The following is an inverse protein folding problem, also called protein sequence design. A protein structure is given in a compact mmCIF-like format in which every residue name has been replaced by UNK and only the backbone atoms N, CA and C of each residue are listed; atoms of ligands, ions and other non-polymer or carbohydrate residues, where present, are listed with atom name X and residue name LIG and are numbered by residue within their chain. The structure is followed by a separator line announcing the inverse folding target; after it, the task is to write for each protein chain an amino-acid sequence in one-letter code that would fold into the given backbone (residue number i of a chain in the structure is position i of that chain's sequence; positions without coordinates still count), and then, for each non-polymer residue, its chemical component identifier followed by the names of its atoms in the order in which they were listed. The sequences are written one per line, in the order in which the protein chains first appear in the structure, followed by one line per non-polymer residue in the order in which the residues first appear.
data_IF_639314550614
#
_entry.id   IF_639314550614
#
_cell.length_a   1.000
_cell.length_b   1.000
_cell.length_c   1.000
_cell.angle_alpha   90.00
_cell.angle_beta   90.00
_cell.angle_gamma   90.00
#
_symmetry.space_group_name_H-M   'P 1'
#
loop_
_entity.id
_entity.type
_entity.pdbx_description
1 polymer ?
#
# COMPACT_ATOMS: atom_id res chain seq x y z
N UNK A 1 -65.93 -5.80 -13.21
CA UNK A 1 -66.17 -6.94 -12.94
C UNK A 1 -65.85 -7.61 -11.93
N UNK A 2 -66.42 -8.03 -10.79
CA UNK A 2 -65.80 -8.21 -9.80
C UNK A 2 -65.43 -9.56 -9.25
N UNK A 3 -64.59 -9.82 -8.46
CA UNK A 3 -63.98 -10.71 -7.31
C UNK A 3 -63.78 -10.04 -6.24
N UNK A 4 -64.10 -10.47 -5.22
CA UNK A 4 -64.23 -10.93 -4.42
C UNK A 4 -62.88 -11.15 -3.34
N UNK A 5 -62.42 -11.50 -2.33
CA UNK A 5 -63.38 -11.11 -0.64
C UNK A 5 -62.68 -11.65 0.14
N UNK A 6 -62.52 -11.14 1.47
CA UNK A 6 -62.33 -11.50 2.78
C UNK A 6 -61.13 -11.93 3.56
N UNK A 7 -60.89 -11.59 4.40
CA UNK A 7 -59.24 -11.68 5.10
C UNK A 7 -59.72 -12.74 6.18
N UNK A 8 -58.62 -13.75 6.72
CA UNK A 8 -58.35 -13.72 8.22
C UNK A 8 -57.29 -14.30 8.79
N UNK A 9 -56.70 -13.80 9.52
CA UNK A 9 -55.39 -14.12 10.54
C UNK A 9 -54.99 -15.59 11.29
N UNK A 10 -54.08 -15.72 11.39
CA UNK A 10 -54.01 -16.33 12.99
C UNK A 10 -52.38 -15.94 13.51
N UNK A 11 -53.18 -15.76 14.83
CA UNK A 11 -52.22 -15.28 16.05
C UNK A 11 -51.87 -16.96 16.87
N UNK A 12 -50.75 -16.92 17.67
CA UNK A 12 -49.92 -18.12 18.09
C UNK A 12 -51.05 -19.15 19.23
N UNK A 13 -50.78 -20.57 19.18
CA UNK A 13 -50.71 -20.86 20.60
C UNK A 13 -49.86 -22.03 20.96
N UNK A 14 -48.90 -21.82 21.36
CA UNK A 14 -48.25 -22.96 21.99
C UNK A 14 -48.60 -23.25 23.35
N UNK A 15 -48.89 -24.60 24.09
CA UNK A 15 -49.04 -25.35 25.10
C UNK A 15 -48.45 -26.49 25.14
N UNK A 16 -47.26 -26.96 25.93
CA UNK A 16 -47.49 -26.93 27.76
C UNK A 16 -46.17 -26.86 28.18
N UNK A 17 -45.48 -26.21 28.64
CA UNK A 17 -45.34 -26.63 30.36
C UNK A 17 -44.28 -27.82 30.60
N UNK A 18 -43.00 -27.68 31.14
CA UNK A 18 -42.67 -28.27 32.48
C UNK A 18 -41.60 -27.50 33.05
N UNK A 19 -41.37 -26.98 34.10
CA UNK A 19 -40.53 -26.41 35.04
C UNK A 19 -40.25 -27.40 36.14
N UNK A 20 -38.96 -27.77 36.93
CA UNK A 20 -38.83 -27.23 38.09
C UNK A 20 -37.03 -27.07 38.14
N UNK A 21 -36.97 -25.74 39.10
CA UNK A 21 -35.53 -25.25 39.08
C UNK A 21 -35.18 -26.41 40.52
N UNK A 22 -34.43 -25.75 41.65
CA UNK A 22 -33.05 -25.16 41.25
C UNK A 22 -32.19 -26.15 42.45
N UNK A 23 -30.52 -26.01 41.51
CA UNK A 23 -29.57 -26.59 42.40
C UNK A 23 -28.56 -25.78 42.80
N UNK A 24 -28.70 -25.58 44.47
CA UNK A 24 -27.34 -25.32 45.13
C UNK A 24 -26.90 -25.86 45.81
N UNK A 25 -25.59 -26.48 46.47
CA UNK A 25 -24.91 -26.68 47.63
C UNK A 25 -24.59 -28.14 47.81
N UNK A 26 -23.44 -27.99 47.92
CA UNK A 26 -22.33 -28.36 49.47
C UNK A 26 -20.69 -28.63 48.43
N UNK A 27 -19.66 -28.12 48.66
CA UNK A 27 -19.09 -27.41 50.34
C UNK A 27 -19.31 -28.69 51.43
N UNK A 28 -17.88 -29.26 51.20
CA UNK A 28 -17.82 -29.82 52.20
C UNK A 28 -16.97 -28.99 53.40
N UNK A 29 -17.06 -29.78 54.69
CA UNK A 29 -16.85 -28.94 55.81
C UNK A 29 -15.87 -30.28 56.97
N UNK A 30 -15.30 -29.56 57.46
CA UNK A 30 -14.49 -30.33 58.27
C UNK A 30 -13.43 -29.77 59.59
N UNK A 31 -13.63 -29.46 60.49
CA UNK A 31 -13.79 -28.25 61.36
C UNK A 31 -12.80 -29.17 62.65
N UNK A 32 -12.64 -28.38 64.20
CA UNK A 32 -12.22 -27.12 64.37
C UNK A 32 -10.45 -27.19 64.79
N UNK A 33 -10.69 -25.84 65.82
CA UNK A 33 -10.16 -25.35 67.17
C UNK A 33 -9.07 -24.42 67.10
N UNK A 34 -9.16 -22.97 67.33
CA UNK A 34 -8.61 -22.05 68.23
C UNK A 34 -8.55 -21.28 68.42
N UNK A 35 -8.80 -20.07 69.37
CA UNK A 35 -9.17 -18.67 69.00
C UNK A 35 -8.12 -18.63 70.47
N UNK A 36 -7.52 -17.27 70.63
CA UNK A 36 -8.02 -16.31 71.47
C UNK A 36 -7.55 -14.76 70.43
N UNK A 37 -8.50 -13.95 70.36
CA UNK A 37 -9.00 -12.82 71.42
C UNK A 37 -7.64 -11.68 71.33
N UNK A 38 -8.88 -10.36 71.55
CA UNK A 38 -7.87 -9.27 71.40
C UNK A 38 -6.96 -8.77 72.35
N UNK A 39 -5.98 -7.87 72.68
CA UNK A 39 -5.99 -6.57 73.46
C UNK A 39 -5.75 -5.72 73.36
N UNK A 40 -5.49 -4.50 73.67
CA UNK A 40 -5.88 -3.23 73.64
C UNK A 40 -4.86 -2.53 74.61
N UNK A 41 -4.19 -0.90 73.88
CA UNK A 41 -3.60 -0.20 75.31
C UNK A 41 -1.88 0.05 75.37
N UNK A 42 -1.19 0.82 75.72
CA UNK A 42 -1.66 2.52 75.22
C UNK A 42 -0.75 3.19 74.13
N UNK A 43 -0.58 4.36 74.26
CA UNK A 43 -0.09 5.53 74.15
C UNK A 43 0.62 5.98 75.04
N UNK A 44 2.26 5.76 75.31
CA UNK A 44 3.23 6.68 76.20
C UNK A 44 4.11 7.64 75.69
N UNK A 45 3.71 8.93 75.97
CA UNK A 45 4.96 10.05 75.60
C UNK A 45 6.29 9.66 76.26
N UNK A 46 6.67 9.79 75.00
CA UNK A 46 8.42 9.09 75.11
C UNK A 46 9.19 9.42 73.79
N UNK A 47 8.58 9.61 72.65
CA UNK A 47 9.27 9.96 71.32
C UNK A 47 9.62 11.15 70.83
N UNK A 48 9.23 12.13 71.71
CA UNK A 48 10.09 13.32 71.04
C UNK A 48 11.19 13.89 71.22
N UNK A 49 12.19 13.12 71.27
CA UNK A 49 13.51 13.88 72.07
C UNK A 49 14.71 12.92 71.14
N UNK A 50 14.10 11.81 70.25
CA UNK A 50 15.13 11.43 69.31
C UNK A 50 15.16 11.89 67.96
N UNK A 51 14.58 12.66 67.30
CA UNK A 51 14.42 13.14 66.26
C UNK A 51 15.09 14.10 65.40
N UNK A 52 15.83 15.16 67.00
CA UNK A 52 16.49 16.24 66.83
C UNK A 52 18.23 16.49 66.15
N UNK A 53 18.80 15.16 66.38
CA UNK A 53 20.23 15.05 66.39
C UNK A 53 20.66 14.18 64.93
N UNK A 54 19.55 13.28 64.56
CA UNK A 54 19.92 12.49 62.88
C UNK A 54 19.65 14.03 62.20
N UNK A 55 18.68 14.91 62.39
CA UNK A 55 18.77 15.46 60.96
C UNK A 55 19.94 16.36 60.80
N UNK A 56 20.57 17.11 61.73
CA UNK A 56 21.72 17.73 61.41
C UNK A 56 23.05 16.59 60.90
N UNK A 57 22.93 15.48 61.37
CA UNK A 57 23.85 15.02 60.37
C UNK A 57 23.90 14.23 59.10
N UNK A 58 22.98 14.40 58.92
CA UNK A 58 22.52 13.84 56.63
C UNK A 58 22.55 15.79 56.47
N UNK A 59 22.39 16.42 57.22
CA UNK A 59 22.54 18.02 56.59
C UNK A 59 24.42 18.40 55.90
N UNK A 60 24.84 18.05 57.33
CA UNK A 60 26.36 18.07 57.43
C UNK A 60 27.04 17.03 56.34
N UNK A 61 26.82 15.74 56.20
CA UNK A 61 27.20 14.98 55.27
C UNK A 61 26.92 15.54 53.76
N UNK A 62 25.66 15.68 53.23
CA UNK A 62 25.81 16.39 52.39
C UNK A 62 26.23 17.64 51.20
N UNK A 63 26.16 18.73 52.68
CA UNK A 63 27.50 19.54 52.40
C UNK A 63 28.98 18.91 51.97
N UNK A 64 29.20 18.33 53.07
CA UNK A 64 30.18 17.52 52.27
C UNK A 64 30.29 17.18 51.15
N UNK A 65 29.79 16.79 50.54
CA UNK A 65 29.97 16.01 49.37
C UNK A 65 29.48 16.93 48.12
N UNK A 66 28.67 18.21 48.62
CA UNK A 66 28.93 19.24 47.26
C UNK A 66 30.54 19.86 47.28
N UNK A 67 30.54 19.98 48.65
CA UNK A 67 31.98 20.74 48.53
C UNK A 67 32.98 20.06 47.43
N UNK A 68 33.17 18.57 47.56
CA UNK A 68 33.91 17.75 46.99
C UNK A 68 33.74 17.91 45.65
N UNK A 69 32.49 17.61 45.07
CA UNK A 69 32.48 17.67 43.47
C UNK A 69 32.62 19.31 42.68
N UNK A 70 32.76 20.50 43.70
CA UNK A 70 33.27 21.76 43.15
C UNK A 70 34.61 22.19 43.13
N UNK A 71 35.28 21.54 44.17
CA UNK A 71 36.81 21.46 44.61
C UNK A 71 37.40 20.72 43.43
N UNK A 72 37.30 19.82 43.06
CA UNK A 72 37.33 18.53 41.44
C UNK A 72 37.03 19.03 40.59
N UNK A 73 36.24 20.02 40.34
CA UNK A 73 35.83 20.83 39.43
C UNK A 73 36.76 22.22 38.95
N UNK A 74 37.24 22.59 40.16
CA UNK A 74 38.13 23.97 40.03
C UNK A 74 39.83 23.25 39.74
N UNK A 75 39.83 22.16 40.22
CA UNK A 75 41.45 21.83 40.34
C UNK A 75 41.33 21.43 38.61
N UNK A 76 40.16 20.57 38.21
CA UNK A 76 40.48 20.62 36.49
C UNK A 76 40.64 21.46 35.60
N UNK A 77 39.69 22.68 35.95
CA UNK A 77 39.95 23.88 35.32
C UNK A 77 41.28 24.52 35.64
N UNK A 78 41.89 24.36 36.55
CA UNK A 78 43.47 24.48 37.19
C UNK A 78 44.46 23.64 36.28
N UNK A 79 44.43 22.70 35.97
CA UNK A 79 45.53 21.95 35.54
C UNK A 79 45.46 21.44 34.21
N UNK A 80 44.32 21.68 33.25
CA UNK A 80 44.02 22.14 31.61
C UNK A 80 45.31 22.87 31.12
N UNK A 81 45.72 21.85 30.50
CA UNK A 81 47.35 23.26 29.65
C UNK A 81 46.34 23.98 28.40
N UNK A 82 46.51 25.60 28.23
CA UNK A 82 46.13 26.48 27.33
C UNK A 82 46.55 25.85 25.92
N UNK A 83 45.03 25.68 25.56
CA UNK A 83 45.19 25.65 24.06
C UNK A 83 46.22 26.58 23.15
N UNK A 84 47.64 26.47 22.26
CA UNK A 84 47.58 26.93 21.40
C UNK A 84 47.24 27.38 20.34
N UNK A 85 47.11 29.30 20.45
CA UNK A 85 46.63 29.49 18.95
C UNK A 85 47.08 29.54 17.78
N UNK A 86 45.91 29.27 16.68
CA UNK A 86 46.21 29.22 15.34
C UNK A 86 46.70 30.97 15.26
N UNK A 87 47.70 31.23 13.68
CA UNK A 87 48.12 32.22 13.42
C UNK A 87 47.17 32.65 12.45
N UNK A 88 46.66 33.22 11.48
CA UNK A 88 45.76 33.71 10.14
C UNK A 88 46.34 32.95 9.36
N UNK A 89 45.96 31.83 8.99
CA UNK A 89 46.52 31.45 7.58
C UNK A 89 45.30 30.74 6.69
N UNK A 90 45.06 31.58 5.45
CA UNK A 90 43.57 30.58 4.72
C UNK A 90 43.46 29.87 4.51
N UNK A 91 42.34 28.79 5.45
CA UNK A 91 42.13 27.63 4.79
C UNK A 91 40.57 27.32 4.13
N UNK A 92 40.36 27.54 2.85
CA UNK A 92 39.26 26.88 2.44
C UNK A 92 38.25 26.08 3.35
N UNK A 93 36.87 27.21 3.23
CA UNK A 93 36.29 26.36 3.90
C UNK A 93 35.51 24.71 3.23
N UNK A 94 36.45 23.36 3.27
CA UNK A 94 35.59 22.25 3.03
C UNK A 94 34.56 21.97 4.65
N UNK A 95 33.41 22.82 4.05
CA UNK A 95 32.51 21.62 4.06
C UNK A 95 32.59 20.29 3.60
N UNK A 96 32.83 19.68 4.70
CA UNK A 96 32.13 18.02 4.18
C UNK A 96 30.50 17.99 3.45
N UNK A 97 30.65 18.54 2.41
CA UNK A 97 29.17 18.24 1.93
C UNK A 97 29.53 16.77 1.51
N UNK A 98 28.85 15.80 1.96
CA UNK A 98 28.02 14.68 2.05
C UNK A 98 27.48 14.99 0.58
N UNK A 99 27.82 15.13 -0.80
CA UNK A 99 27.21 15.24 -1.65
C UNK A 99 27.34 13.69 -2.03
N UNK A 100 25.66 13.73 -1.69
CA UNK A 100 25.44 11.92 -2.71
C UNK A 100 25.42 12.58 -4.19
N UNK A 101 26.71 12.36 -4.77
CA UNK A 101 26.50 13.13 -5.60
C UNK A 101 26.49 11.84 -6.68
N UNK A 102 25.20 11.99 -7.86
CA UNK A 102 24.77 10.78 -8.59
C UNK A 102 25.88 9.64 -8.88
N UNK A 103 25.38 8.40 -8.28
CA UNK A 103 26.61 7.99 -8.91
C UNK A 103 26.60 7.28 -9.96
N UNK A 104 27.51 7.93 -11.08
CA UNK A 104 28.03 8.00 -12.15
C UNK A 104 28.36 6.29 -12.45
N UNK A 105 28.08 5.52 -11.77
CA UNK A 105 28.49 4.18 -12.57
C UNK A 105 27.41 3.87 -13.50
N UNK A 106 27.87 3.83 -14.71
CA UNK A 106 27.30 3.27 -15.53
C UNK A 106 26.93 1.50 -15.29
N UNK A 107 25.99 1.72 -14.55
CA UNK A 107 25.66 0.30 -15.00
C UNK A 107 25.27 0.03 -15.80
N UNK A 108 26.20 -1.50 -16.17
CA UNK A 108 25.57 -1.87 -17.81
C UNK A 108 24.05 -2.27 -17.54
N UNK A 109 22.97 -2.03 -18.44
CA UNK A 109 21.68 -2.22 -18.41
C UNK A 109 21.65 -3.40 -18.77
N UNK A 110 21.49 -4.36 -17.91
CA UNK A 110 21.54 -5.93 -17.49
C UNK A 110 19.99 -6.12 -18.39
N UNK A 111 19.75 -6.15 -19.84
CA UNK A 111 18.18 -6.33 -20.34
C UNK A 111 17.70 -7.31 -19.45
N UNK A 112 16.35 -7.22 -18.80
CA UNK A 112 15.25 -7.70 -18.75
C UNK A 112 15.91 -8.62 -19.43
N UNK A 113 15.34 -9.93 -19.56
CA UNK A 113 15.75 -11.51 -20.39
C UNK A 113 14.17 -10.67 -20.87
N UNK A 114 14.52 -10.60 -22.80
CA UNK A 114 13.24 -10.50 -23.46
C UNK A 114 11.86 -11.73 -23.09
N UNK A 115 10.64 -11.51 -22.81
CA UNK A 115 9.95 -12.46 -23.33
C UNK A 115 9.83 -12.97 -24.36
N UNK A 116 9.68 -14.19 -24.06
CA UNK A 116 9.76 -14.91 -25.31
C UNK A 116 8.25 -14.99 -25.97
N UNK A 117 7.42 -14.33 -25.64
CA UNK A 117 6.02 -13.96 -26.01
C UNK A 117 5.69 -12.80 -25.30
N UNK A 118 5.12 -11.77 -26.37
CA UNK A 118 4.36 -10.47 -26.15
C UNK A 118 2.77 -10.83 -26.51
N UNK A 119 2.50 -10.13 -25.66
CA UNK A 119 0.42 -10.13 -26.01
C UNK A 119 0.03 -8.75 -26.46
N UNK A 120 -0.95 -8.53 -26.95
CA UNK A 120 -1.65 -7.14 -27.42
C UNK A 120 -2.85 -7.39 -27.64
N UNK A 121 -4.08 -6.46 -26.99
CA UNK A 121 -5.30 -6.49 -26.97
C UNK A 121 -5.96 -5.21 -28.46
N UNK A 122 -6.14 -5.49 -29.50
CA UNK A 122 -6.61 -4.88 -30.36
C UNK A 122 -7.91 -3.83 -29.66
N UNK A 123 -7.53 -2.80 -29.46
CA UNK A 123 -9.33 -1.54 -28.43
C UNK A 123 -10.19 -1.67 -29.75
N UNK A 124 -10.14 -1.44 -30.79
CA UNK A 124 -11.03 -1.66 -31.80
C UNK A 124 -12.25 -2.52 -31.60
N UNK A 125 -11.44 -4.38 -31.92
CA UNK A 125 -12.48 -5.11 -32.24
C UNK A 125 -12.02 -6.24 -31.16
N UNK A 126 -10.86 -6.01 -30.15
CA UNK A 126 -11.09 -7.08 -28.97
C UNK A 126 -10.01 -7.85 -29.41
N UNK A 127 -9.18 -8.08 -31.05
CA UNK A 127 -8.71 -9.16 -30.88
C UNK A 127 -7.22 -9.40 -30.47
N UNK A 128 -7.44 -10.65 -30.18
CA UNK A 128 -6.16 -10.88 -29.17
C UNK A 128 -4.66 -11.10 -30.12
N UNK A 129 -3.44 -10.43 -30.01
CA UNK A 129 -2.42 -10.63 -30.76
C UNK A 129 -1.25 -11.39 -30.38
N UNK A 130 -0.56 -12.11 -30.40
CA UNK A 130 0.99 -12.75 -30.15
C UNK A 130 2.01 -11.93 -30.83
N UNK A 131 3.31 -11.62 -30.35
CA UNK A 131 4.69 -11.29 -30.82
C UNK A 131 5.34 -12.35 -30.36
N UNK A 132 5.78 -13.18 -31.64
CA UNK A 132 7.06 -14.13 -30.55
C UNK A 132 8.27 -13.62 -30.78
N UNK A 133 9.71 -13.74 -29.96
CA UNK A 133 10.77 -12.98 -29.83
C UNK A 133 11.21 -13.13 -31.59
N UNK A 134 11.29 -14.08 -31.85
CA UNK A 134 12.06 -14.78 -33.19
C UNK A 134 11.14 -14.00 -34.21
N UNK A 135 10.46 -13.03 -33.99
CA UNK A 135 9.73 -12.88 -35.56
C UNK A 135 9.06 -11.32 -34.76
N UNK A 136 9.08 -9.97 -35.58
CA UNK A 136 8.50 -8.34 -35.44
C UNK A 136 7.35 -8.76 -35.47
N UNK A 137 6.54 -9.56 -36.45
CA UNK A 137 5.53 -9.30 -36.76
C UNK A 137 4.47 -10.18 -36.05
N UNK A 138 2.97 -9.20 -35.48
CA UNK A 138 2.11 -9.11 -34.57
C UNK A 138 0.89 -10.48 -35.33
N UNK A 139 1.01 -11.35 -34.89
CA UNK A 139 0.38 -12.45 -35.33
C UNK A 139 -1.19 -12.74 -34.57
N UNK A 140 -2.72 -12.70 -35.13
CA UNK A 140 -3.60 -13.12 -34.49
C UNK A 140 -3.88 -14.65 -34.26
N UNK A 141 -4.57 -14.81 -33.01
CA UNK A 141 -4.38 -16.14 -32.05
C UNK A 141 -6.00 -16.62 -32.27
N UNK A 142 -5.16 -18.00 -32.66
CA UNK A 142 -6.70 -18.88 -33.28
C UNK A 142 -6.97 -19.36 -31.77
N UNK A 143 -8.22 -19.67 -32.28
CA UNK A 143 -8.99 -20.29 -30.86
C UNK A 143 -9.13 -21.78 -30.30
N UNK A 144 -8.58 -22.40 -31.61
CA UNK A 144 -8.15 -23.91 -31.18
C UNK A 144 -7.50 -24.15 -29.67
N UNK A 145 -8.06 -24.95 -29.00
CA UNK A 145 -7.37 -25.05 -27.48
C UNK A 145 -7.23 -24.48 -26.80
N UNK A 146 -8.12 -23.16 -27.16
CA UNK A 146 -8.15 -21.83 -26.28
C UNK A 146 -8.74 -22.23 -24.90
N UNK A 147 -8.44 -21.64 -23.95
CA UNK A 147 -9.13 -21.83 -22.25
C UNK A 147 -9.35 -20.28 -21.88
N UNK A 148 -10.51 -20.46 -20.73
CA UNK A 148 -10.87 -18.95 -20.33
C UNK A 148 -9.01 -18.61 -19.27
N UNK A 149 -8.90 -19.62 -18.50
CA UNK A 149 -7.34 -19.73 -17.85
C UNK A 149 -6.44 -18.68 -18.53
N UNK A 150 -6.10 -19.35 -19.39
CA UNK A 150 -5.22 -18.42 -20.51
C UNK A 150 -5.74 -17.06 -20.86
N UNK A 151 -6.86 -16.95 -21.12
CA UNK A 151 -7.16 -15.47 -21.56
C UNK A 151 -7.50 -14.70 -20.25
N UNK A 152 -7.34 -15.23 -18.96
CA UNK A 152 -7.04 -14.31 -17.29
C UNK A 152 -5.77 -14.86 -17.29
N UNK A 153 -4.77 -15.16 -17.73
CA UNK A 153 -3.12 -15.18 -17.51
C UNK A 153 -3.02 -14.13 -17.88
N UNK A 154 -3.04 -14.25 -19.48
CA UNK A 154 -3.07 -13.38 -20.67
C UNK A 154 -3.68 -11.68 -20.45
N UNK A 155 -4.78 -11.49 -18.96
CA UNK A 155 -5.27 -10.04 -18.84
C UNK A 155 -4.36 -9.83 -18.25
N UNK A 156 -3.83 -10.96 -16.89
CA UNK A 156 -2.95 -10.24 -15.99
C UNK A 156 -1.48 -9.81 -16.36
N UNK A 157 -1.01 -10.78 -17.15
CA UNK A 157 0.37 -10.67 -17.91
C UNK A 157 0.12 -8.83 -18.54
N UNK A 158 -1.07 -8.40 -19.18
CA UNK A 158 -1.26 -7.16 -20.06
C UNK A 158 -1.15 -6.38 -18.49
N UNK A 159 -1.53 -6.27 -17.29
CA UNK A 159 -1.77 -5.25 -16.79
C UNK A 159 -3.50 -5.27 -16.18
N UNK A 160 -3.94 -5.95 -16.43
CA UNK A 160 -5.40 -6.00 -16.20
C UNK A 160 -5.81 -6.94 -14.73
N UNK A 161 -7.04 -7.01 -13.96
CA UNK A 161 -7.16 -7.69 -12.82
C UNK A 161 -7.81 -8.81 -13.29
N UNK A 162 -8.90 -8.56 -14.23
CA UNK A 162 -9.71 -9.90 -14.67
C UNK A 162 -9.94 -9.71 -15.86
N UNK A 163 -10.31 -10.79 -16.67
CA UNK A 163 -10.36 -11.35 -17.71
C UNK A 163 -12.33 -10.84 -18.12
N UNK A 164 -12.91 -10.25 -18.81
CA UNK A 164 -14.15 -9.74 -18.66
C UNK A 164 -15.25 -10.42 -19.69
N UNK A 165 -14.56 -10.68 -20.64
CA UNK A 165 -15.34 -11.62 -21.90
C UNK A 165 -14.09 -12.60 -23.02
N UNK A 166 -14.40 -13.61 -23.59
CA UNK A 166 -13.49 -13.83 -24.72
C UNK A 166 -14.48 -15.19 -25.49
N UNK A 167 -14.45 -14.94 -26.73
CA UNK A 167 -15.21 -15.93 -27.90
C UNK A 167 -13.97 -16.03 -29.19
N UNK A 168 -14.35 -17.09 -29.81
CA UNK A 168 -14.23 -16.82 -31.07
C UNK A 168 -15.18 -16.40 -31.53
N UNK A 169 -14.24 -15.83 -32.95
CA UNK A 169 -14.89 -15.15 -33.99
C UNK A 169 -14.00 -15.69 -35.05
N UNK A 170 -15.27 -15.91 -36.04
CA UNK A 170 -15.29 -16.28 -37.59
C UNK A 170 -14.46 -15.58 -38.45
N UNK A 171 -13.62 -16.01 -39.24
CA UNK A 171 -12.80 -15.04 -40.05
C UNK A 171 -13.39 -14.59 -41.25
N UNK A 172 -14.73 -15.25 -41.52
CA UNK A 172 -15.49 -14.69 -42.45
C UNK A 172 -15.99 -13.29 -42.20
N UNK A 173 -16.15 -13.45 -40.89
CA UNK A 173 -17.22 -12.41 -40.14
C UNK A 173 -16.06 -10.98 -39.71
N UNK A 174 -14.56 -10.76 -39.75
CA UNK A 174 -13.92 -10.03 -40.13
C UNK A 174 -13.11 -9.44 -41.79
N UNK A 175 -13.43 -7.88 -41.66
CA UNK A 175 -12.79 -7.97 -42.73
C UNK A 175 -10.78 -7.77 -42.81
N UNK A 176 -10.19 -9.10 -42.75
CA UNK A 176 -9.13 -9.03 -42.38
C UNK A 176 -8.15 -8.58 -43.72
N UNK A 177 -7.07 -8.05 -43.73
CA UNK A 177 -6.12 -7.69 -44.93
C UNK A 177 -5.62 -8.65 -44.90
N UNK A 178 -5.46 -9.30 -46.42
CA UNK A 178 -4.40 -10.26 -46.49
C UNK A 178 -2.84 -10.70 -46.12
N UNK A 179 -2.61 -9.97 -45.17
CA UNK A 179 -1.47 -9.64 -44.74
C UNK A 179 -1.29 -10.26 -43.40
N UNK A 180 -2.05 -10.37 -42.55
CA UNK A 180 -2.23 -10.77 -41.32
C UNK A 180 -2.13 -12.52 -41.42
N UNK A 181 -1.04 -12.79 -40.16
CA UNK A 181 -0.38 -14.39 -39.83
C UNK A 181 -0.63 -14.31 -38.84
N UNK A 182 -1.24 -15.96 -38.69
CA UNK A 182 -1.71 -16.92 -37.24
C UNK A 182 -0.84 -17.15 -36.51
N UNK A 183 -1.27 -17.65 -35.04
CA UNK A 183 -0.35 -18.14 -33.95
C UNK A 183 -1.61 -19.52 -33.28
N UNK A 184 -1.02 -20.48 -33.18
CA UNK A 184 -1.81 -21.35 -32.35
C UNK A 184 -0.78 -21.76 -31.62
N UNK A 185 -1.87 -22.28 -30.02
CA UNK A 185 -0.64 -22.52 -28.92
C UNK A 185 -1.14 -23.66 -29.05
N UNK A 186 0.22 -24.58 -28.98
CA UNK A 186 0.97 -26.02 -28.77
C UNK A 186 0.70 -26.46 -27.43
N UNK A 187 0.57 -27.78 -26.91
CA UNK A 187 0.52 -28.20 -25.71
C UNK A 187 1.03 -29.13 -25.81
N UNK A 188 2.40 -29.41 -25.53
CA UNK A 188 3.37 -30.64 -25.07
C UNK A 188 2.56 -31.84 -24.22
N UNK A 189 2.33 -32.96 -24.71
CA UNK A 189 1.97 -34.18 -24.03
C UNK A 189 2.55 -35.08 -22.93
N UNK A 190 3.35 -34.88 -22.30
CA UNK A 190 4.61 -35.28 -21.65
C UNK A 190 5.04 -34.52 -20.83
N UNK A 191 4.85 -34.25 -19.72
CA UNK A 191 6.27 -34.48 -18.46
C UNK A 191 6.50 -32.99 -18.08
N UNK A 192 6.13 -32.61 -17.17
CA UNK A 192 7.16 -31.68 -15.70
C UNK A 192 6.95 -30.38 -16.23
N UNK A 193 6.77 -29.45 -17.40
CA UNK A 193 6.51 -28.15 -17.34
C UNK A 193 6.18 -27.42 -18.64
N UNK A 194 5.04 -27.11 -18.31
CA UNK A 194 3.85 -26.56 -19.23
C UNK A 194 4.89 -25.00 -19.89
N UNK A 195 5.74 -25.37 -20.41
CA UNK A 195 6.06 -24.21 -21.58
C UNK A 195 4.92 -24.09 -23.00
N UNK A 196 4.26 -22.60 -22.67
CA UNK A 196 3.46 -22.41 -23.93
C UNK A 196 4.24 -22.18 -24.83
N UNK A 197 4.24 -23.38 -25.74
CA UNK A 197 4.89 -22.81 -26.93
C UNK A 197 3.68 -22.46 -28.20
N UNK A 198 3.72 -21.05 -28.37
CA UNK A 198 3.10 -20.42 -29.62
C UNK A 198 3.91 -20.83 -30.66
N UNK A 199 3.07 -21.14 -31.79
CA UNK A 199 3.87 -21.55 -32.92
C UNK A 199 2.99 -20.66 -34.26
N UNK A 200 3.67 -20.24 -34.86
CA UNK A 200 3.10 -19.46 -36.38
C UNK A 200 2.32 -20.54 -37.15
N UNK A 201 1.37 -20.47 -37.66
CA UNK A 201 0.52 -20.57 -38.79
C UNK A 201 -0.43 -19.88 -39.89
N UNK A 202 -0.26 -20.37 -41.39
CA UNK A 202 -0.98 -19.93 -42.30
C UNK A 202 -2.39 -19.34 -42.09
N UNK A 203 -2.76 -20.56 -41.71
CA UNK A 203 -3.93 -20.41 -41.30
C UNK A 203 -4.70 -21.08 -39.52
N UNK A 204 -5.95 -21.08 -39.09
CA UNK A 204 -6.29 -20.99 -38.03
C UNK A 204 -7.63 -22.64 -38.62
N UNK A 205 -7.56 -23.78 -38.36
CA UNK A 205 -7.78 -24.93 -38.91
C UNK A 205 -9.46 -24.87 -38.23
N UNK A 206 -9.65 -24.17 -37.25
CA UNK A 206 -11.07 -23.74 -36.63
C UNK A 206 -11.71 -22.63 -37.59
N UNK A 207 -11.30 -22.16 -38.18
CA UNK A 207 -11.71 -21.04 -38.70
C UNK A 207 -11.89 -19.45 -37.85
N UNK A 208 -11.65 -19.42 -36.94
CA UNK A 208 -12.16 -18.91 -35.52
C UNK A 208 -10.45 -18.22 -35.02
N UNK A 209 -10.93 -17.12 -34.14
CA UNK A 209 -9.84 -16.54 -33.64
C UNK A 209 -10.58 -15.95 -32.46
N UNK A 210 -9.26 -16.00 -31.49
CA UNK A 210 -9.61 -15.13 -30.11
C UNK A 210 -10.09 -13.53 -29.91
N UNK A 211 -11.15 -13.09 -29.47
CA UNK A 211 -11.75 -12.24 -29.25
C UNK A 211 -11.36 -11.89 -27.78
N UNK A 212 -10.83 -11.28 -26.90
CA UNK A 212 -10.32 -11.48 -25.79
C UNK A 212 -10.71 -9.49 -25.28
N UNK A 213 -11.73 -9.50 -23.80
CA UNK A 213 -11.59 -8.13 -22.88
C UNK A 213 -11.56 -8.32 -22.16
N UNK A 214 -10.35 -7.70 -21.71
CA UNK A 214 -9.89 -7.25 -20.31
C UNK A 214 -10.60 -6.46 -19.64
N UNK A 215 -10.26 -6.35 -17.92
CA UNK A 215 -11.18 -5.35 -17.37
C UNK A 215 -10.28 -3.82 -17.25
N UNK A 216 -10.99 -2.99 -17.59
CA UNK A 216 -10.62 -1.60 -18.14
C UNK A 216 -9.97 -0.92 -16.81
N UNK A 217 -8.68 -0.66 -17.15
CA UNK A 217 -8.02 0.41 -16.01
C UNK A 217 -7.07 1.40 -16.34
N UNK A 218 -6.13 2.19 -16.11
CA UNK A 218 -5.38 2.97 -16.38
C UNK A 218 -5.35 3.95 -17.54
N UNK A 219 -6.78 4.59 -17.77
CA UNK A 219 -7.62 5.47 -18.85
C UNK A 219 -7.17 6.61 -17.97
N UNK A 220 -6.51 7.70 -18.22
CA UNK A 220 -6.41 8.85 -18.44
C UNK A 220 -7.52 9.45 -18.77
N UNK A 221 -8.50 10.68 -17.98
CA UNK A 221 -9.66 11.07 -19.05
C UNK A 221 -8.52 12.24 -19.73
N UNK A 222 -8.81 13.06 -20.97
CA UNK A 222 -8.04 14.14 -21.46
C UNK A 222 -8.82 15.54 -20.87
N UNK A 223 -9.37 15.36 -20.10
CA UNK A 223 -10.30 16.78 -20.20
C UNK A 223 -9.44 17.15 -18.50
N UNK A 224 -7.77 17.31 -17.99
CA UNK A 224 -7.97 18.29 -17.19
C UNK A 224 -6.00 18.74 -17.50
N UNK A 225 -5.66 19.83 -18.76
CA UNK A 225 -4.64 20.17 -18.97
C UNK A 225 -4.74 21.32 -18.14
N UNK A 226 -3.68 21.47 -16.46
CA UNK A 226 -3.46 22.46 -16.13
C UNK A 226 -1.94 23.15 -15.99
N UNK A 227 -1.72 24.37 -16.55
CA UNK A 227 -0.32 24.96 -16.25
C UNK A 227 0.22 25.74 -15.10
N UNK A 228 1.09 25.34 -14.52
CA UNK A 228 1.35 26.15 -13.30
C UNK A 228 0.70 25.44 -11.73
N UNK A 229 1.06 24.75 -11.20
CA UNK A 229 0.97 23.93 -9.96
C UNK A 229 -0.45 24.46 -9.17
N UNK A 230 -1.46 24.06 -9.44
CA UNK A 230 -2.48 24.35 -8.56
C UNK A 230 -3.77 23.21 -8.20
N UNK A 231 -4.17 23.00 -7.17
CA UNK A 231 -4.92 21.90 -6.93
C UNK A 231 -5.95 20.88 -8.10
N UNK A 232 -5.44 19.50 -8.35
CA UNK A 232 -5.80 18.78 -8.65
C UNK A 232 -7.41 18.83 -9.53
N UNK A 233 -7.40 19.03 -10.57
CA UNK A 233 -8.66 18.78 -11.32
C UNK A 233 -9.32 18.00 -10.87
N UNK A 234 -10.87 17.50 -10.89
CA UNK A 234 -11.95 16.26 -10.91
C UNK A 234 -11.22 14.77 -11.90
N UNK A 235 -11.15 13.90 -11.44
CA UNK A 235 -10.86 12.87 -12.19
C UNK A 235 -9.36 12.89 -12.89
N UNK A 236 -8.27 13.69 -12.77
CA UNK A 236 -6.82 13.85 -13.13
C UNK A 236 -6.45 12.19 -12.68
N UNK A 237 -6.95 11.97 -11.67
CA UNK A 237 -6.09 10.46 -11.00
C UNK A 237 -7.37 9.80 -10.14
N UNK A 238 -8.10 9.12 -11.44
CA UNK A 238 -9.93 8.54 -11.13
C UNK A 238 -9.66 7.29 -10.46
N UNK A 239 -8.34 7.00 -10.13
CA UNK A 239 -8.36 5.40 -9.09
C UNK A 239 -7.97 5.88 -7.68
N UNK A 240 -7.60 7.05 -7.53
CA UNK A 240 -6.90 7.44 -6.46
C UNK A 240 -8.53 7.78 -5.10
N UNK A 241 -7.81 6.76 -4.30
CA UNK A 241 -9.05 6.85 -3.15
C UNK A 241 -8.33 7.31 -1.67
N UNK A 242 -9.80 7.82 -1.24
CA UNK A 242 -9.61 8.25 0.37
C UNK A 242 -9.97 6.92 1.22
N UNK A 243 -8.89 6.42 2.27
CA UNK A 243 -9.46 4.91 2.91
C UNK A 243 -9.78 5.73 4.31
N UNK A 244 -10.89 5.67 4.50
CA UNK A 244 -11.36 6.74 5.84
C UNK A 244 -11.64 5.44 7.34
N UNK A 245 -11.28 6.16 8.01
CA UNK A 245 -12.14 5.39 9.69
C UNK A 245 -12.87 6.58 10.09
N UNK A 246 -14.26 5.89 10.17
CA UNK A 246 -15.58 6.99 10.44
C UNK A 246 -15.41 7.93 9.47
N UNK A 247 -15.88 9.19 9.84
CA UNK A 247 -15.26 10.90 8.95
C UNK A 247 -14.17 10.68 8.60
N UNK A 248 -12.90 10.26 9.65
CA UNK A 248 -11.93 11.02 8.86
C UNK A 248 -10.83 10.06 8.38
N UNK A 249 -10.19 10.95 7.12
CA UNK A 249 -9.05 10.49 6.27
C UNK A 249 -8.24 9.80 7.06
N UNK A 250 -8.10 8.67 6.60
CA UNK A 250 -6.74 8.19 7.26
C UNK A 250 -5.50 7.32 6.84
N UNK A 251 -5.76 7.20 5.25
CA UNK A 251 -4.84 7.13 4.18
C UNK A 251 -5.11 7.03 2.56
N UNK A 252 -4.33 6.71 1.94
CA UNK A 252 -4.78 6.71 0.76
C UNK A 252 -4.97 5.23 0.15
N UNK A 253 -5.17 5.24 -0.83
CA UNK A 253 -5.52 3.94 -1.83
C UNK A 253 -5.42 3.83 -3.37
N UNK A 254 -5.66 2.78 -3.78
CA UNK A 254 -5.57 2.73 -5.44
C UNK A 254 -6.84 1.58 -5.83
N UNK A 255 -7.96 2.59 -6.71
CA UNK A 255 -8.94 1.24 -7.03
C UNK A 255 -8.26 0.20 -8.50
N UNK A 256 -8.36 -0.88 -8.12
CA UNK A 256 -8.05 -2.10 -8.86
C UNK A 256 -9.14 -2.83 -9.73
N UNK A 257 -10.51 -2.25 -9.05
CA UNK A 257 -11.40 -3.17 -9.35
C UNK A 257 -12.81 -2.19 -8.41
N UNK A 258 -13.62 -2.88 -9.68
CA UNK A 258 -15.26 -1.65 -8.69
C UNK A 258 -15.02 -2.41 -7.28
N UNK A 259 -14.96 -3.50 -7.06
CA UNK A 259 -14.83 -3.88 -5.34
C UNK A 259 -13.50 -3.69 -4.60
N UNK A 260 -12.48 -3.43 -5.61
CA UNK A 260 -11.03 -4.17 -5.10
C UNK A 260 -10.47 -2.61 -5.30
N UNK A 261 -9.92 -2.49 -3.56
CA UNK A 261 -8.84 -1.07 -3.56
C UNK A 261 -7.45 -1.48 -3.19
N UNK A 262 -6.46 -1.32 -3.28
CA UNK A 262 -4.88 -1.53 -2.61
C UNK A 262 -4.99 -0.10 -1.56
N UNK A 263 -3.94 -0.73 -0.66
CA UNK A 263 -3.70 0.96 0.32
C UNK A 263 -2.19 0.10 1.26
N UNK A 264 -1.69 0.40 2.16
CA UNK A 264 -0.59 -0.02 2.88
C UNK A 264 -0.99 -1.00 3.97
N UNK A 265 -0.64 -2.05 4.63
CA UNK A 265 -0.51 -2.96 5.37
C UNK A 265 -0.77 -1.57 6.88
N UNK A 266 0.26 -1.11 7.55
CA UNK A 266 0.58 -0.43 8.44
C UNK A 266 -0.67 0.75 8.60
N UNK A 267 -1.29 1.29 7.55
CA UNK A 267 -2.29 2.07 7.65
C UNK A 267 -4.18 0.97 8.43
N UNK A 268 -3.72 -0.36 8.02
CA UNK A 268 -5.00 -1.75 9.07
C UNK A 268 -4.30 -1.80 10.21
N UNK A 269 -2.45 -1.88 9.86
CA UNK A 269 -2.54 -2.62 11.44
C UNK A 269 -2.43 -1.34 12.42
N UNK A 270 -2.11 -0.10 12.34
CA UNK A 270 -2.32 1.22 13.22
C UNK A 270 -3.55 1.49 14.09
N UNK A 271 -4.83 0.98 13.29
CA UNK A 271 -6.33 1.02 13.74
C UNK A 271 -6.97 -0.75 13.31
N UNK A 272 -6.06 -1.67 13.85
CA UNK A 272 -6.69 -2.81 14.21
C UNK A 272 -7.75 -3.46 15.11
N UNK A 273 -7.49 -2.86 16.32
CA UNK A 273 -8.75 -2.60 16.43
C UNK A 273 -10.09 -2.15 16.46
N UNK A 274 -10.18 -1.30 15.39
CA UNK A 274 -11.10 -0.34 15.04
C UNK A 274 -12.18 -1.59 14.35
N UNK A 275 -13.83 -1.14 14.74
CA UNK A 275 -15.31 -2.11 13.58
C UNK A 275 -14.76 -1.85 12.41
N UNK A 276 -14.85 -3.35 11.66
CA UNK A 276 -14.84 -3.41 10.33
C UNK A 276 -15.76 -2.27 9.56
N UNK A 277 -17.10 -2.18 10.60
CA UNK A 277 -17.90 -1.20 10.07
C UNK A 277 -17.94 0.09 9.64
N UNK A 278 -16.68 0.52 10.26
CA UNK A 278 -16.24 2.21 10.05
C UNK A 278 -15.94 2.25 9.59
N UNK A 279 -15.18 1.39 8.14
CA UNK A 279 -14.21 1.30 7.21
C UNK A 279 -15.21 1.96 6.12
N UNK A 280 -14.40 3.28 5.37
CA UNK A 280 -15.25 3.92 4.05
C UNK A 280 -13.91 4.35 3.30
N UNK A 281 -14.47 3.39 2.03
CA UNK A 281 -13.65 3.99 0.82
C UNK A 281 -14.21 5.31 -0.07
N UNK A 282 -13.86 6.44 -0.18
CA UNK A 282 -14.52 7.33 -1.09
C UNK A 282 -13.49 7.60 -2.87
N UNK A 283 -13.74 7.24 -3.57
CA UNK A 283 -12.87 7.42 -5.00
C UNK A 283 -14.25 8.57 -5.64
N UNK A 284 -13.36 8.97 -6.26
CA UNK A 284 -14.02 10.43 -7.64
C UNK A 284 -13.73 11.66 -6.12
N UNK A 285 -13.31 11.64 -5.79
CA UNK A 285 -13.15 12.63 -4.21
C UNK A 285 -11.96 13.93 -4.67
N UNK A 286 -11.76 15.02 -4.46
CA UNK A 286 -11.06 16.09 -4.69
C UNK A 286 -10.60 16.27 -3.37
N UNK A 287 -12.00 16.93 -2.74
CA UNK A 287 -12.33 17.88 -1.41
C UNK A 287 -12.70 17.13 0.01
N UNK A 288 -12.43 16.72 1.01
CA UNK A 288 -13.11 16.05 2.11
C UNK A 288 -14.45 16.78 2.30
N UNK A 289 -14.26 18.33 2.16
CA UNK A 289 -15.12 18.73 2.24
C UNK A 289 -16.39 18.71 1.81
N UNK A 290 -16.24 17.96 0.50
CA UNK A 290 -17.67 17.54 -0.35
C UNK A 290 -18.01 15.74 0.72
N UNK A 291 -17.23 15.23 1.17
CA UNK A 291 -17.68 14.40 1.48
C UNK A 291 -18.91 14.93 3.05
N UNK A 292 -20.12 13.66 2.28
CA UNK A 292 -21.41 13.68 3.97
C UNK A 292 -20.97 13.06 4.50
N UNK A 293 -21.87 12.89 5.79
CA UNK A 293 -21.46 11.49 7.18
C UNK A 293 -22.10 10.31 6.44
N UNK A 294 -21.49 9.29 6.24
CA UNK A 294 -21.97 7.62 6.07
C UNK A 294 -21.69 7.72 4.51
N UNK A 295 -21.94 8.67 3.84
CA UNK A 295 -21.32 8.43 1.86
C UNK A 295 -19.94 7.85 2.27
N UNK A 296 -19.07 7.00 1.37
CA UNK A 296 -18.37 6.07 0.57
C UNK A 296 -18.80 4.42 0.95
N UNK A 297 -17.92 3.54 0.00
CA UNK A 297 -18.34 2.39 -0.29
C UNK A 297 -17.97 1.28 1.41
N UNK A 298 -18.53 0.89 1.78
CA UNK A 298 -18.18 0.15 3.40
C UNK A 298 -17.41 -1.06 2.84
N UNK A 299 -16.48 -1.45 4.02
CA UNK A 299 -14.99 -2.26 3.87
C UNK A 299 -16.22 -3.53 3.91
N UNK A 300 -15.93 -4.71 3.42
CA UNK A 300 -16.53 -5.85 3.64
C UNK A 300 -15.40 -6.41 4.63
N UNK A 301 -14.15 -6.58 3.49
CA UNK A 301 -13.00 -7.35 4.13
C UNK A 301 -11.97 -6.19 3.86
N UNK A 302 -10.96 -6.37 5.36
CA UNK A 302 -9.42 -6.07 5.42
C UNK A 302 -8.60 -6.89 5.18
N UNK A 303 -7.40 -6.95 4.30
CA UNK A 303 -6.67 -8.03 4.04
C UNK A 303 -4.97 -7.50 3.96
N UNK A 304 -4.91 -7.76 5.07
CA UNK A 304 -3.00 -7.34 4.79
C UNK A 304 -1.92 -8.18 4.51
N UNK A 305 -1.06 -7.96 3.37
CA UNK A 305 -0.37 -8.80 3.17
C UNK A 305 0.10 -9.46 4.76
N UNK A 306 0.20 -11.29 4.50
CA UNK A 306 0.50 -12.19 5.42
C UNK A 306 2.23 -12.24 6.67
N UNK A 307 2.61 -11.77 5.28
CA UNK A 307 4.33 -11.37 6.09
C UNK A 307 4.23 -9.58 6.18
N UNK A 308 3.63 -9.18 6.21
CA UNK A 308 3.71 -7.86 6.79
C UNK A 308 4.07 -7.37 8.33
N UNK A 309 5.64 -6.60 8.00
CA UNK A 309 6.17 -6.30 8.98
C UNK A 309 6.26 -5.23 9.85
N UNK A 310 5.40 -4.93 10.68
CA UNK A 310 5.31 -3.34 11.41
C UNK A 310 6.90 -2.98 11.31
N UNK A 311 7.82 -3.82 11.82
CA UNK A 311 8.99 -3.30 12.36
C UNK A 311 10.14 -2.54 11.38
N UNK A 312 10.11 -3.08 10.19
CA UNK A 312 10.92 -2.07 9.07
C UNK A 312 10.14 -2.01 8.03
N UNK A 313 8.73 -2.02 8.04
CA UNK A 313 7.53 -2.21 6.84
C UNK A 313 7.68 -2.80 5.77
N UNK A 314 8.49 -3.79 5.77
CA UNK A 314 8.56 -5.04 4.87
C UNK A 314 6.95 -5.29 4.36
N UNK A 315 6.88 -5.92 3.17
CA UNK A 315 5.25 -6.09 2.87
C UNK A 315 3.83 -5.39 3.09
N UNK A 316 4.25 -3.72 2.94
CA UNK A 316 3.56 -3.18 3.12
C UNK A 316 2.25 -2.45 2.50
N UNK A 317 1.81 -3.62 2.00
CA UNK A 317 0.45 -3.84 0.97
C UNK A 317 -0.74 -4.63 1.79
N UNK A 318 -1.60 -3.78 1.68
CA UNK A 318 -3.15 -4.59 1.59
C UNK A 318 -4.11 -4.53 1.08
N UNK A 319 -5.20 -5.41 1.00
CA UNK A 319 -6.50 -5.39 -0.12
C UNK A 319 -7.65 -4.74 0.82
N UNK A 320 -8.44 -3.94 0.13
CA UNK A 320 -9.68 -3.84 0.81
C UNK A 320 -10.94 -4.24 -0.36
N UNK A 321 -11.59 -5.70 0.00
CA UNK A 321 -13.06 -5.68 -0.86
C UNK A 321 -14.18 -5.31 0.09
N UNK A 322 -14.82 -4.32 -1.00
CA UNK A 322 -15.63 -3.54 -0.72
C UNK A 322 -16.86 -4.51 -0.82
N UNK A 323 -17.96 -4.17 -0.25
CA UNK A 323 -19.61 -4.39 -0.07
C UNK A 323 -19.99 -4.21 -1.46
N UNK A 324 -19.93 -3.16 -1.35
CA UNK A 324 -21.08 -2.28 -2.54
C UNK A 324 -19.63 -1.53 -3.67
N UNK A 325 -19.99 -2.56 -4.69
CA UNK A 325 -19.07 -1.83 -5.99
C UNK A 325 -19.15 -0.45 -6.07
N UNK A 326 -18.21 0.30 -6.87
CA UNK A 326 -17.49 1.42 -6.98
C UNK A 326 -18.35 1.79 -8.20
N UNK A 327 -18.60 2.88 -8.75
CA UNK A 327 -19.50 2.91 -9.92
C UNK A 327 -18.50 3.65 -10.98
N UNK A 328 -18.18 2.82 -11.82
CA UNK A 328 -16.67 3.71 -12.85
C UNK A 328 -17.50 5.10 -13.40
N UNK A 329 -17.11 6.21 -13.53
CA UNK A 329 -17.32 7.12 -14.31
C UNK A 329 -16.02 8.20 -14.89
N UNK A 330 -15.94 8.84 -15.46
CA UNK A 330 -14.81 9.94 -15.62
C UNK A 330 -14.11 10.42 -14.66
N UNK A 331 -14.54 10.32 -13.45
CA UNK A 331 -13.52 10.52 -11.97
C UNK A 331 -13.42 9.11 -11.38
N UNK A 332 -13.77 8.02 -11.38
CA UNK A 332 -13.31 6.95 -10.77
C UNK A 332 -13.11 5.66 -11.76
N UNK A 333 -11.89 5.06 -11.74
CA UNK A 333 -11.57 4.21 -12.57
C UNK A 333 -10.48 3.30 -12.07
N UNK A 334 -10.32 2.28 -12.40
CA UNK A 334 -9.21 1.35 -12.00
C UNK A 334 -7.81 1.87 -12.16
N UNK A 335 -6.77 1.95 -11.81
CA UNK A 335 -5.42 1.96 -12.20
C UNK A 335 -5.09 0.17 -12.84
N UNK A 336 -4.10 0.39 -13.80
CA UNK A 336 -3.69 -1.06 -14.44
C UNK A 336 -2.34 -1.07 -13.59
N UNK A 337 -2.16 -2.48 -13.49
CA UNK A 337 -0.84 -3.54 -12.52
C UNK A 337 0.07 -3.26 -13.76
N UNK A 338 1.53 -3.13 -12.76
CA UNK A 338 2.34 -3.28 -13.55
C UNK A 338 2.81 -4.94 -14.68
N UNK A 339 3.38 -5.09 -15.32
CA UNK A 339 3.85 -6.24 -15.42
C UNK A 339 4.72 -7.16 -14.71
N UNK A 340 5.11 -7.98 -14.70
CA UNK A 340 5.78 -8.61 -13.36
C UNK A 340 7.34 -8.31 -13.96
N UNK A 341 7.62 -8.82 -15.32
CA UNK A 341 8.48 -8.59 -15.22
C UNK A 341 9.06 -7.06 -16.16
N UNK A 342 7.97 -6.26 -16.21
CA UNK A 342 7.99 -4.49 -16.66
C UNK A 342 8.97 -3.89 -15.75
N UNK A 343 10.16 -3.66 -15.96
CA UNK A 343 10.97 -2.71 -15.67
C UNK A 343 10.74 -1.20 -16.14
N UNK A 344 10.68 -0.22 -15.63
CA UNK A 344 10.91 1.37 -15.35
C UNK A 344 12.11 1.75 -15.02
N UNK A 345 13.16 2.47 -15.56
CA UNK A 345 14.00 2.37 -15.55
C UNK A 345 14.51 3.73 -14.66
N UNK A 346 15.35 3.99 -13.88
CA UNK A 346 16.22 5.01 -13.15
C UNK A 346 15.92 6.43 -14.11
N UNK A 347 14.90 7.28 -12.79
CA UNK A 347 14.89 8.69 -13.74
C UNK A 347 13.16 8.47 -14.41
N UNK A 348 12.89 7.59 -14.43
CA UNK A 348 11.16 7.35 -14.55
C UNK A 348 10.49 8.54 -14.12
N UNK A 349 9.45 9.31 -14.46
CA UNK A 349 8.48 10.14 -14.15
C UNK A 349 7.25 9.60 -13.63
N UNK A 350 7.23 9.79 -12.21
CA UNK A 350 6.04 9.16 -11.75
C UNK A 350 5.63 10.29 -11.12
N UNK A 351 4.10 9.56 -10.68
CA UNK A 351 3.27 10.78 -10.15
C UNK A 351 2.50 10.04 -8.37
N UNK A 352 2.65 10.88 -7.84
CA UNK A 352 2.27 10.59 -6.20
C UNK A 352 1.00 11.27 -6.09
N UNK A 353 -0.19 11.06 -5.64
CA UNK A 353 -0.99 11.86 -5.26
C UNK A 353 -2.00 11.35 -3.86
N UNK A 354 -2.47 12.62 -2.81
CA UNK A 354 -3.06 12.50 -1.65
C UNK A 354 -3.47 13.70 -1.40
N UNK A 355 -4.50 13.30 0.35
CA UNK A 355 -4.25 14.35 1.00
C UNK A 355 -2.95 14.74 2.01
N UNK A 356 -2.34 13.87 1.78
CA UNK A 356 -1.02 14.34 3.05
C UNK A 356 -0.87 15.73 3.42
N UNK A 357 -0.25 15.86 4.99
CA UNK A 357 0.86 17.21 4.90
C UNK A 357 1.28 17.89 3.82
N UNK A 358 0.83 19.20 4.08
CA UNK A 358 1.72 20.01 2.39
C UNK A 358 2.85 20.38 3.19
N UNK A 359 3.63 20.36 4.43
CA UNK A 359 3.98 21.24 4.97
C UNK A 359 5.11 20.20 6.15
N UNK A 360 6.15 20.24 6.44
CA UNK A 360 7.15 19.79 6.66
C UNK A 360 7.21 19.78 8.14
N UNK A 361 6.44 20.86 8.65
CA UNK A 361 5.94 21.07 10.24
C UNK A 361 4.54 20.06 10.69
N UNK A 362 4.10 19.51 9.51
CA UNK A 362 3.10 18.08 9.58
C UNK A 362 2.25 18.80 10.63
N UNK A 363 1.75 20.18 10.73
CA UNK A 363 0.74 21.54 11.06
C UNK A 363 -0.65 21.31 10.32
N UNK A 364 -0.84 21.05 8.79
CA UNK A 364 -1.63 20.90 8.19
C UNK A 364 -1.70 20.17 7.37
N UNK A 365 -2.82 19.09 7.21
CA UNK A 365 -3.08 18.54 6.50
C UNK A 365 -4.17 18.87 4.93
N UNK A 366 -4.42 18.74 3.89
CA UNK A 366 -4.70 19.37 2.37
C UNK A 366 -6.11 18.64 2.95
N UNK A 367 -7.34 19.58 2.61
CA UNK A 367 -8.61 19.26 2.55
C UNK A 367 -8.61 19.29 0.96
N UNK A 368 -8.01 19.18 -0.04
CA UNK A 368 -7.89 18.97 -1.40
C UNK A 368 -6.57 18.19 -2.05
N UNK A 369 -7.59 17.38 -2.75
CA UNK A 369 -5.76 16.50 -3.36
C UNK A 369 -5.09 17.32 -4.08
N UNK A 370 -3.76 16.58 -3.52
CA UNK A 370 -2.47 17.25 -4.75
C UNK A 370 -1.86 16.19 -5.03
N UNK A 371 -1.48 16.82 -6.16
CA UNK A 371 0.08 15.68 -7.35
C UNK A 371 1.45 16.44 -6.97
N UNK A 372 2.08 15.74 -7.14
CA UNK A 372 3.21 15.92 -7.75
C UNK A 372 3.95 14.82 -8.48
N UNK A 373 5.07 15.58 -9.26
CA UNK A 373 6.09 14.45 -9.58
C UNK A 373 7.20 13.99 -9.44
N UNK A 374 7.48 12.83 -9.35
CA UNK A 374 9.03 12.47 -8.73
C UNK A 374 9.48 11.09 -9.57
N UNK A 375 10.67 11.66 -9.68
CA UNK A 375 11.49 10.27 -10.44
C UNK A 375 11.81 9.07 -9.52
N UNK A 376 12.22 8.09 -9.85
CA UNK A 376 12.61 6.59 -9.48
C UNK A 376 13.67 6.82 -9.47
N UNK A 377 14.12 6.34 -8.22
CA UNK A 377 15.63 6.34 -8.09
C UNK A 377 16.08 4.62 -7.44
N UNK A 378 17.77 4.24 -7.95
CA UNK A 378 18.09 2.94 -7.79
C UNK A 378 17.85 2.49 -6.36
N UNK A 379 17.55 1.14 -6.18
CA UNK A 379 17.63 0.56 -5.05
C UNK A 379 18.97 0.85 -5.10
N UNK A 380 20.32 0.65 -5.26
CA UNK A 380 21.85 0.79 -5.02
C UNK A 380 21.90 2.36 -4.36
N UNK A 381 21.27 3.26 -5.18
CA UNK A 381 21.40 4.71 -4.69
C UNK A 381 20.63 5.44 -3.43
N UNK A 382 19.50 4.57 -3.16
CA UNK A 382 18.65 4.53 -1.91
C UNK A 382 19.18 3.53 -0.88
N UNK A 383 20.18 3.05 -0.96
CA UNK A 383 20.49 1.67 0.33
C UNK A 383 21.97 2.55 0.28
N UNK A 384 22.41 3.78 -0.33
CA UNK A 384 23.84 3.90 0.09
C UNK A 384 23.89 4.48 1.34
N UNK A 385 25.19 4.52 2.26
CA UNK A 385 25.20 5.25 3.26
C UNK A 385 24.72 6.49 3.57
N UNK A 386 25.03 7.45 2.47
CA UNK A 386 24.24 8.42 2.90
C UNK A 386 22.81 9.10 2.58
N UNK A 387 21.77 8.17 2.05
CA UNK A 387 20.33 7.89 2.13
C UNK A 387 19.49 7.40 2.94
N UNK A 388 19.52 5.74 2.97
CA UNK A 388 18.79 4.87 3.56
C UNK A 388 19.96 3.63 4.66
N UNK A 389 21.50 3.61 3.87
CA UNK A 389 22.36 2.77 4.68
C UNK A 389 21.77 1.55 4.32
N UNK A 390 20.71 0.77 3.70
CA UNK A 390 20.98 -0.17 3.12
C UNK A 390 19.39 -1.35 3.83
N UNK A 391 18.61 -0.26 4.62
CA UNK A 391 17.26 -0.23 4.93
C UNK A 391 16.07 -0.76 3.95
N UNK A 392 16.24 -0.28 2.88
CA UNK A 392 15.53 -0.56 1.76
C UNK A 392 15.29 -2.08 1.73
N UNK A 393 14.68 -3.04 1.81
CA UNK A 393 14.20 -4.53 1.36
C UNK A 393 13.94 -4.76 -0.13
N UNK A 394 14.03 -5.62 -0.85
CA UNK A 394 13.98 -6.04 -2.15
C UNK A 394 12.16 -5.83 -2.67
N UNK A 395 11.48 -5.73 -1.85
CA UNK A 395 9.93 -5.28 -1.80
C UNK A 395 9.62 -4.19 -2.01
N UNK A 396 10.72 -2.93 -1.72
CA UNK A 396 10.59 -1.85 -1.66
C UNK A 396 11.53 -1.20 -3.00
N UNK A 397 10.65 0.12 -3.43
CA UNK A 397 11.20 1.22 -4.38
C UNK A 397 11.38 2.51 -3.72
N UNK A 398 11.86 3.36 -4.18
CA UNK A 398 12.24 4.79 -3.64
C UNK A 398 11.74 5.44 -5.10
N UNK A 399 11.52 6.84 -4.48
CA UNK A 399 11.35 7.74 -5.74
C UNK A 399 10.86 8.87 -5.19
N UNK A 400 11.97 10.07 -5.51
CA UNK A 400 11.86 11.53 -5.13
C UNK A 400 12.97 12.07 -5.45
N UNK A 401 12.99 13.16 -5.13
CA UNK A 401 14.69 14.27 -5.05
C UNK A 401 15.49 14.13 -3.73
N UNK A 402 16.76 13.99 -4.43
CA UNK A 402 17.56 14.01 -3.30
C UNK A 402 18.07 15.13 -2.61
N UNK A 403 17.61 16.19 -3.36
CA UNK A 403 17.52 17.66 -2.79
C UNK A 403 16.04 18.25 -2.11
N UNK A 404 15.42 17.31 -1.77
CA UNK A 404 14.12 17.61 -0.58
C UNK A 404 13.02 19.08 -1.68
N UNK A 405 13.21 18.84 -2.62
CA UNK A 405 11.96 19.44 -3.25
C UNK A 405 10.61 19.19 -3.51
N UNK A 406 10.38 18.25 -3.40
CA UNK A 406 8.86 17.15 -3.41
C UNK A 406 9.27 15.67 -2.96
N UNK A 407 8.06 15.24 -2.16
CA UNK A 407 7.56 14.11 -1.76
C UNK A 407 6.62 13.73 -1.08
N UNK A 408 5.45 12.36 -0.88
CA UNK A 408 5.06 12.01 -0.20
C UNK A 408 5.10 12.76 1.16
N UNK A 409 4.13 12.27 1.39
CA UNK A 409 3.87 13.13 3.27
C UNK A 409 2.91 12.16 4.18
N UNK A 410 2.88 12.21 5.27
CA UNK A 410 1.52 11.83 6.25
C UNK A 410 0.65 12.28 5.85
N UNK A 411 -0.30 11.02 6.03
CA UNK A 411 -1.74 10.77 5.10
C UNK A 411 -1.95 10.40 3.65
N UNK A 412 -0.82 10.79 3.22
CA UNK A 412 -0.62 9.45 1.14
C UNK A 412 -0.04 8.83 1.86
N UNK A 413 -0.06 8.01 2.96
CA UNK A 413 0.29 6.39 3.10
C UNK A 413 -0.27 5.66 1.91
N UNK A 414 -0.30 4.50 1.93
CA UNK A 414 -1.37 3.66 0.91
C UNK A 414 -1.85 4.40 -0.74
N UNK A 415 -1.98 5.35 -0.68
CA UNK A 415 -1.88 6.17 -1.91
C UNK A 415 -1.08 5.46 -3.45
N UNK A 416 -1.43 5.81 -4.47
CA UNK A 416 -0.88 5.77 -5.79
C UNK A 416 0.63 6.38 -6.04
N UNK A 417 1.86 5.30 -5.88
CA UNK A 417 2.33 6.19 -6.78
C UNK A 417 2.57 5.41 -8.41
N UNK A 418 2.38 6.52 -9.36
CA UNK A 418 1.84 5.94 -10.79
C UNK A 418 2.77 6.39 -11.72
N UNK A 419 3.24 5.72 -13.09
CA UNK A 419 4.12 5.79 -13.55
C UNK A 419 3.23 5.67 -15.15
N UNK A 420 3.84 6.24 -16.23
CA UNK A 420 2.78 6.79 -17.43
C UNK A 420 3.53 5.51 -18.33
N UNK A 421 2.66 4.20 -18.63
CA UNK A 421 3.49 3.68 -19.88
C UNK A 421 2.31 3.60 -20.94
N UNK A 422 3.12 4.56 -22.04
CA UNK A 422 2.63 5.24 -23.29
C UNK A 422 0.67 5.41 -22.37
N UNK A 423 0.10 5.11 -23.24
CA UNK A 423 -1.19 5.75 -22.94
C UNK A 423 -1.64 5.18 -21.81
N UNK A 424 -1.09 4.27 -21.02
CA UNK A 424 -1.82 3.54 -19.90
C UNK A 424 -0.83 3.81 -18.40
N UNK A 425 -1.88 4.03 -17.45
CA UNK A 425 -1.21 4.85 -16.14
C UNK A 425 -0.94 3.10 -15.50
N UNK A 426 -0.18 3.52 -15.18
CA UNK A 426 0.40 1.75 -13.76
C UNK A 426 1.03 2.22 -12.46
N UNK A 427 0.45 1.42 -11.64
CA UNK A 427 0.66 1.44 -10.08
C UNK A 427 2.23 0.94 -9.78
N UNK A 428 2.93 1.61 -10.04
CA UNK A 428 4.42 0.89 -9.57
C UNK A 428 4.44 0.90 -8.14
N UNK A 429 4.00 1.53 -7.23
CA UNK A 429 4.18 1.82 -6.13
C UNK A 429 3.46 1.89 -5.29
N UNK A 430 2.79 1.79 -3.98
CA UNK A 430 1.83 1.88 -2.92
C UNK A 430 2.69 3.05 -1.61
N UNK A 431 2.73 4.28 -1.23
CA UNK A 431 2.66 4.93 -0.07
C UNK A 431 3.48 4.11 0.68
N UNK A 432 4.17 3.84 1.17
CA UNK A 432 4.43 3.66 2.45
C UNK A 432 5.41 3.86 3.31
N UNK A 433 6.41 4.71 3.49
CA UNK A 433 7.03 5.48 4.51
C UNK A 433 8.36 6.32 3.77
N UNK A 434 8.60 7.44 4.71
CA UNK A 434 10.20 7.73 4.54
C UNK A 434 10.78 8.71 5.98
N UNK A 435 11.53 9.23 5.64
CA UNK A 435 11.75 10.02 7.10
C UNK A 435 11.85 11.72 6.86
N UNK A 436 10.83 12.13 7.46
CA UNK A 436 10.61 13.22 7.13
C UNK A 436 9.57 13.74 5.79
N UNK A 437 9.55 15.11 5.34
CA UNK A 437 8.56 14.85 4.57
C UNK A 437 9.86 15.63 3.42
N UNK A 438 10.07 15.28 2.29
CA UNK A 438 11.29 16.23 1.65
C UNK A 438 11.70 16.53 2.19
N UNK A 439 12.69 15.66 3.25
CA UNK A 439 14.52 16.11 3.48
C UNK A 439 15.17 15.74 2.53
N UNK A 440 16.36 16.50 2.31
CA UNK A 440 17.47 16.07 1.32
C UNK A 440 18.09 14.80 2.51
N UNK A 441 18.47 13.95 0.90
CA UNK A 441 18.40 12.54 0.93
C UNK A 441 17.40 11.95 1.57
N UNK A 442 16.32 12.12 1.52
CA UNK A 442 15.73 11.40 2.17
C UNK A 442 14.23 11.03 1.30
N UNK A 443 14.12 10.89 0.18
CA UNK A 443 13.17 10.21 -0.92
C UNK A 443 12.09 9.39 -0.47
N UNK A 444 10.74 8.96 -0.58
CA UNK A 444 9.87 8.82 -0.19
C UNK A 444 9.92 6.71 -0.11
N UNK A 445 9.47 6.45 -0.06
CA UNK A 445 9.61 4.83 -0.05
C UNK A 445 8.13 4.53 -0.28
N UNK A 446 8.34 3.03 -1.62
CA UNK A 446 7.33 2.79 -1.67
C UNK A 446 7.04 1.08 -1.69
N UNK A 447 5.99 0.43 -1.20
CA UNK A 447 5.93 -1.18 -1.33
C UNK A 447 6.19 -0.96 -2.99
N UNK A 448 6.76 -2.17 -3.38
CA UNK A 448 7.04 -1.91 -4.96
C UNK A 448 5.98 -3.46 -5.16
N UNK A 449 4.60 -2.29 -6.17
CA UNK A 449 3.72 -2.89 -6.44
C UNK A 449 4.28 -4.62 -7.72
N UNK A 450 5.13 -4.50 -8.39
CA UNK A 450 5.43 -6.13 -9.37
C UNK A 450 5.56 -7.48 -8.34
N UNK A 451 6.02 -6.93 -6.90
CA UNK A 451 6.79 -8.31 -6.13
C UNK A 451 4.94 -8.57 -5.44
N UNK A 452 4.23 -7.95 -5.42
CA UNK A 452 3.09 -8.79 -4.71
C UNK A 452 2.18 -9.26 -6.19
N UNK A 453 2.00 -9.19 -7.01
CA UNK A 453 1.41 -9.15 -8.03
C UNK A 453 0.90 -10.50 -7.96
N UNK A 454 1.49 -11.68 -7.75
CA UNK A 454 0.71 -12.98 -7.51
C UNK A 454 -0.30 -12.67 -6.39
N UNK A 455 0.08 -12.41 -5.37
CA UNK A 455 -0.77 -12.53 -3.81
C UNK A 455 -1.85 -11.57 -4.19
N UNK A 456 -1.68 -9.93 -4.82
CA UNK A 456 -2.70 -9.30 -5.60
C UNK A 456 -3.97 -10.12 -5.89
N UNK A 457 -3.34 -10.66 -7.32
CA UNK A 457 -4.10 -11.67 -8.34
C UNK A 457 -4.69 -12.30 -7.16
N UNK A 458 -4.30 -14.10 -6.76
CA UNK A 458 -4.85 -14.71 -6.14
C UNK A 458 -5.73 -14.15 -5.04
N UNK A 459 -5.58 -13.23 -3.94
CA UNK A 459 -6.38 -12.70 -3.36
C UNK A 459 -7.58 -11.98 -4.05
N UNK A 460 -7.29 -11.57 -5.12
CA UNK A 460 -8.61 -10.59 -5.28
C UNK A 460 -9.68 -12.16 -6.36
N UNK A 461 -8.49 -13.13 -6.85
CA UNK A 461 -9.42 -13.84 -8.00
C UNK A 461 -9.98 -15.15 -6.73
N UNK A 462 -10.02 -15.36 -5.85
CA UNK A 462 -10.45 -16.15 -4.70
C UNK A 462 -12.22 -15.96 -4.67
N UNK A 463 -12.00 -14.44 -5.11
CA UNK A 463 -13.47 -14.15 -4.12
C UNK A 463 -14.40 -13.52 -4.91
N UNK A 464 -14.31 -14.00 -6.29
CA UNK A 464 -15.13 -13.90 -7.73
C UNK A 464 -16.10 -14.94 -7.54
N UNK A 465 -17.65 -14.59 -7.25
CA UNK A 465 -18.68 -16.29 -7.29
C UNK A 465 -18.51 -16.94 -8.30
#
# INVERSE_FOLDING_TARGET
MSLMLDGQAPMEAQYAEESPGPWIFRAELGDPLRRPEAQQQPISLAGRWCSRRCGCAMLAALGLLAGASVGSWLLALHLWPAASQPIPGALQDEAMTLSCSEANGEEALLPSLPRTVSFRINTEDFLLQVQLRARPDWLLVCHEGWRSALGMQICRSLGHLSLIHHKGVNLSDIKLNSSHKFAQLLRPRLGGVLEEVWQPRDNCASGQIVSLKCSECGARPLASRIVGGQAVAPGRWPWQASVALGSRHTCGGSVLAPQWVVTAAHCMHSFRLSRLSSWRVHAGLVSHSTVRPHQGAVVERIIPHPLYSAQNHDYDVALLRLRTPLMFSDTVSAVCLPAKEQDFPRGSQCWVSGWGHTDPSHTHSSDTLQDTVVPLLSTQLCNSSCVYSGALTPRMLCAGYLDGRADACQGDSGGPLVCPDGDTWRLVGVVSWGRGCAEPNHPGVYAKIAEFLDWIHNTAWVSLP
#
